data_IF_074356194332
#
_entry.id   IF_074356194332
#
_cell.length_a   1.000
_cell.length_b   1.000
_cell.length_c   1.000
_cell.angle_alpha   90.00
_cell.angle_beta   90.00
_cell.angle_gamma   90.00
#
_symmetry.space_group_name_H-M   'P 1'
#
loop_
_entity.id
_entity.type
_entity.pdbx_description
1 polymer ?
#
# COMPACT_ATOMS: atom_id res chain seq x y z
N UNK A 1 31.44 72.94 -16.46
CA UNK A 1 31.23 71.62 -17.03
C UNK A 1 30.84 69.61 -16.13
N UNK A 2 32.23 70.13 -15.32
CA UNK A 2 32.28 68.98 -14.38
C UNK A 2 30.97 68.76 -13.86
N UNK A 3 30.45 69.75 -13.12
CA UNK A 3 29.02 69.61 -12.11
C UNK A 3 27.95 69.18 -12.83
N UNK A 4 27.43 69.43 -13.73
CA UNK A 4 26.59 68.86 -14.57
C UNK A 4 27.13 67.29 -14.86
N UNK A 5 27.79 67.19 -15.36
CA UNK A 5 28.06 65.44 -15.52
C UNK A 5 27.88 64.51 -14.34
N UNK A 6 28.09 65.37 -12.79
CA UNK A 6 27.95 64.65 -11.96
C UNK A 6 26.83 64.44 -11.31
N UNK A 7 26.11 65.31 -11.84
CA UNK A 7 24.86 65.54 -11.31
C UNK A 7 23.46 64.50 -11.83
N UNK A 8 23.86 64.28 -13.28
CA UNK A 8 23.43 63.21 -14.37
C UNK A 8 23.61 61.88 -14.11
N UNK A 9 24.87 61.87 -13.59
CA UNK A 9 24.92 60.18 -12.88
C UNK A 9 24.55 59.77 -11.90
N UNK A 10 24.06 60.98 -10.87
CA UNK A 10 23.61 60.71 -9.70
C UNK A 10 21.88 60.48 -9.80
N UNK A 11 21.07 61.34 -10.81
CA UNK A 11 20.19 60.55 -11.50
C UNK A 11 19.86 59.52 -12.00
N UNK A 12 20.92 59.09 -13.09
CA UNK A 12 20.96 58.08 -13.48
C UNK A 12 21.18 56.72 -12.50
N UNK A 13 21.71 56.94 -11.35
CA UNK A 13 21.77 55.71 -10.20
C UNK A 13 20.53 55.49 -9.67
N UNK A 14 19.96 56.78 -9.58
CA UNK A 14 18.75 56.69 -8.55
C UNK A 14 17.66 55.77 -9.67
N UNK A 15 17.29 56.37 -10.63
CA UNK A 15 16.69 55.81 -11.39
C UNK A 15 16.44 54.22 -11.65
N UNK A 16 18.17 53.96 -11.50
CA UNK A 16 18.12 52.46 -11.84
C UNK A 16 18.08 51.87 -10.54
N UNK A 17 18.30 52.24 -9.39
CA UNK A 17 18.09 51.66 -7.96
C UNK A 17 16.84 51.71 -7.76
N UNK A 18 15.74 52.30 -8.28
CA UNK A 18 14.44 52.46 -8.01
C UNK A 18 13.92 51.61 -9.37
N UNK A 19 14.21 51.00 -10.09
CA UNK A 19 13.92 50.22 -11.38
C UNK A 19 14.15 48.91 -10.30
N UNK A 20 15.30 48.69 -9.55
CA UNK A 20 15.48 47.24 -8.98
C UNK A 20 14.58 46.83 -8.15
N UNK A 21 14.01 47.96 -7.41
CA UNK A 21 13.11 47.72 -6.47
C UNK A 21 11.80 47.22 -6.80
N UNK A 22 11.25 47.44 -7.96
CA UNK A 22 10.06 47.12 -8.05
C UNK A 22 10.15 45.24 -8.34
N UNK A 23 11.09 44.85 -8.85
CA UNK A 23 11.43 43.26 -8.97
C UNK A 23 11.24 42.24 -7.98
N UNK A 24 10.46 42.73 -6.77
CA UNK A 24 10.55 42.16 -5.84
C UNK A 24 8.64 41.74 -6.04
N UNK A 25 8.61 40.99 -7.12
CA UNK A 25 7.23 39.88 -7.58
C UNK A 25 7.63 39.01 -6.02
N UNK A 26 6.51 39.56 -5.08
CA UNK A 26 5.88 38.69 -3.94
C UNK A 26 5.21 37.28 -5.19
N UNK A 27 6.24 36.58 -5.04
CA UNK A 27 5.38 34.75 -5.55
C UNK A 27 5.02 35.09 -3.78
N UNK A 28 3.73 34.69 -3.84
CA UNK A 28 2.75 34.52 -3.00
C UNK A 28 3.14 32.78 -3.49
N UNK A 29 3.65 31.83 -2.03
CA UNK A 29 3.29 30.57 -2.43
C UNK A 29 1.99 30.30 -2.30
N UNK A 30 0.92 31.25 -1.84
CA UNK A 30 -0.24 30.56 -1.57
C UNK A 30 -0.83 30.68 -3.09
N UNK A 31 -0.44 31.60 -3.66
CA UNK A 31 -1.41 31.53 -5.29
C UNK A 31 -1.01 30.38 -6.02
N UNK A 32 -0.16 29.83 -5.81
CA UNK A 32 -0.22 28.76 -6.84
C UNK A 32 -0.45 27.28 -6.35
N UNK A 33 -1.48 27.19 -5.51
CA UNK A 33 -2.13 26.11 -5.16
C UNK A 33 -3.24 26.53 -6.68
N UNK A 34 -3.21 24.98 -7.28
CA UNK A 34 -4.10 24.22 -8.34
C UNK A 34 -5.70 24.30 -7.30
N UNK A 35 -6.86 24.81 -7.72
CA UNK A 35 -7.79 24.65 -6.77
C UNK A 35 -8.47 22.89 -7.25
N UNK A 36 -7.83 22.43 -8.82
CA UNK A 36 -8.26 21.17 -8.83
C UNK A 36 -7.39 19.94 -7.81
N UNK A 37 -6.44 20.63 -7.22
CA UNK A 37 -5.65 19.68 -6.83
C UNK A 37 -6.42 19.07 -4.99
N UNK A 38 -5.77 17.84 -4.71
CA UNK A 38 -6.27 17.79 -4.17
C UNK A 38 -5.12 17.63 -2.96
N UNK A 39 -5.16 18.85 -2.12
CA UNK A 39 -4.19 18.82 -0.75
C UNK A 39 -3.89 18.10 0.71
N UNK A 40 -3.06 17.86 1.17
CA UNK A 40 -2.74 16.88 1.70
C UNK A 40 -3.93 17.12 2.61
N UNK A 41 -4.15 18.41 3.41
CA UNK A 41 -5.46 18.54 4.00
C UNK A 41 -6.53 18.33 4.18
N UNK A 42 -6.78 18.36 2.60
CA UNK A 42 -8.22 17.48 2.05
C UNK A 42 -8.20 15.96 1.97
N UNK A 43 -6.79 15.41 2.11
CA UNK A 43 -7.11 13.89 1.96
C UNK A 43 -6.95 13.78 3.31
N UNK A 44 -6.70 14.38 4.13
CA UNK A 44 -7.00 14.08 5.80
C UNK A 44 -8.28 14.05 6.53
N UNK A 45 -8.99 14.58 5.99
CA UNK A 45 -10.85 14.73 6.26
C UNK A 45 -10.98 13.43 5.58
N UNK A 46 -11.94 12.82 7.08
CA UNK A 46 -12.65 11.63 6.63
C UNK A 46 -12.12 10.36 6.09
N UNK A 47 -10.63 9.80 6.41
CA UNK A 47 -9.12 9.06 6.36
C UNK A 47 -9.20 8.62 4.92
N UNK A 48 -9.55 10.01 4.07
CA UNK A 48 -9.52 9.91 2.77
C UNK A 48 -7.70 9.09 2.16
N UNK A 49 -6.87 9.59 2.51
CA UNK A 49 -5.27 9.09 2.52
C UNK A 49 -5.28 7.17 2.95
N UNK A 50 -5.91 7.03 4.17
CA UNK A 50 -5.94 5.71 4.50
C UNK A 50 -6.52 4.97 4.33
N UNK A 51 -8.06 5.42 3.80
CA UNK A 51 -8.89 4.40 3.20
C UNK A 51 -8.91 4.01 1.92
N UNK A 52 -8.07 5.53 0.51
CA UNK A 52 -7.45 4.70 -0.46
C UNK A 52 -6.88 3.63 -0.34
N UNK A 53 -5.56 3.65 0.10
CA UNK A 53 -4.83 2.34 0.31
C UNK A 53 -5.27 1.11 0.86
N UNK A 54 -6.11 1.36 1.74
CA UNK A 54 -6.85 0.21 2.42
C UNK A 54 -7.63 -0.54 1.15
N UNK A 55 -8.68 0.53 0.32
CA UNK A 55 -9.27 0.10 -0.76
C UNK A 55 -8.20 -0.59 -1.97
N UNK A 56 -7.02 -0.14 -2.10
CA UNK A 56 -6.00 -0.84 -2.75
C UNK A 56 -5.58 -2.16 -2.08
N UNK A 57 -5.39 -1.84 -1.07
CA UNK A 57 -5.22 -3.41 -0.77
C UNK A 57 -5.94 -4.22 -0.39
N UNK A 58 -6.96 -3.99 -0.37
CA UNK A 58 -8.29 -4.93 -1.08
C UNK A 58 -8.48 -5.60 -1.91
N UNK A 59 -8.49 -4.74 -2.82
CA UNK A 59 -8.19 -5.17 -4.58
C UNK A 59 -7.29 -5.95 -4.70
N UNK A 60 -6.04 -6.31 -4.33
CA UNK A 60 -4.94 -7.11 -4.47
C UNK A 60 -5.10 -7.86 -3.38
N UNK A 61 -5.48 -8.23 -2.80
CA UNK A 61 -6.01 -9.56 -1.53
C UNK A 61 -5.88 -10.75 -2.12
N UNK A 62 -7.12 -10.60 -3.30
CA UNK A 62 -7.75 -11.50 -4.30
C UNK A 62 -7.45 -10.89 -5.60
N UNK A 63 -6.13 -11.11 -6.41
CA UNK A 63 -6.06 -10.92 -7.64
C UNK A 63 -7.26 -11.08 -8.64
N UNK A 64 -7.80 -10.36 -8.94
CA UNK A 64 -8.83 -10.10 -9.85
C UNK A 64 -8.70 -9.32 -11.38
N UNK A 65 -9.43 -9.29 -12.00
CA UNK A 65 -9.50 -8.73 -13.01
C UNK A 65 -10.11 -7.39 -13.00
N UNK A 66 -9.23 -6.01 -12.82
CA UNK A 66 -9.83 -5.05 -12.66
C UNK A 66 -10.75 -4.32 -13.50
N UNK A 67 -11.07 -5.17 -14.69
CA UNK A 67 -11.64 -4.48 -15.92
C UNK A 67 -11.40 -3.60 -17.06
N UNK A 68 -10.43 -2.50 -16.50
CA UNK A 68 -9.84 -1.57 -17.83
C UNK A 68 -8.58 -1.79 -18.51
N UNK A 69 -7.80 -3.23 -17.69
CA UNK A 69 -7.01 -3.50 -18.33
C UNK A 69 -6.71 -5.26 -18.23
N UNK A 70 -7.40 -5.16 -20.13
CA UNK A 70 -7.56 -6.56 -20.52
C UNK A 70 -6.89 -7.63 -19.62
N UNK A 71 -7.26 -8.69 -18.44
CA UNK A 71 -6.69 -10.19 -17.95
C UNK A 71 -5.46 -10.28 -17.70
N UNK A 72 -4.70 -8.98 -17.21
CA UNK A 72 -2.93 -9.48 -16.90
C UNK A 72 -3.28 -9.75 -15.67
N UNK A 73 -3.42 -9.24 -14.71
CA UNK A 73 -3.37 -9.97 -13.23
C UNK A 73 -4.09 -11.02 -12.84
N UNK A 74 -5.13 -11.39 -13.11
CA UNK A 74 -5.53 -12.87 -12.71
C UNK A 74 -4.93 -13.92 -13.44
N UNK A 75 -4.93 -13.61 -14.58
CA UNK A 75 -4.70 -14.82 -16.08
C UNK A 75 -3.02 -14.81 -15.46
N UNK A 76 -2.35 -13.88 -15.09
CA UNK A 76 -0.72 -14.23 -15.01
C UNK A 76 -0.23 -15.05 -13.22
N UNK A 77 -0.98 -13.84 -12.62
CA UNK A 77 -0.84 -14.79 -11.13
C UNK A 77 -1.66 -16.04 -10.83
N UNK A 78 -2.85 -16.64 -11.50
CA UNK A 78 -3.48 -17.30 -10.68
C UNK A 78 -3.40 -18.33 -11.90
N UNK A 79 -4.28 -18.16 -13.02
CA UNK A 79 -4.26 -19.04 -14.32
C UNK A 79 -2.66 -19.90 -15.25
N UNK A 80 -1.87 -18.75 -15.54
CA UNK A 80 -0.60 -19.28 -15.83
C UNK A 80 0.45 -19.68 -14.72
N UNK A 81 0.16 -19.39 -13.72
CA UNK A 81 0.90 -19.71 -12.54
C UNK A 81 0.42 -20.84 -11.54
N UNK A 82 -0.25 -20.46 -10.16
CA UNK A 82 -0.85 -21.63 -9.87
C UNK A 82 -1.68 -22.39 -10.26
N UNK A 83 -2.69 -22.15 -10.76
CA UNK A 83 -3.34 -23.34 -11.64
C UNK A 83 -2.81 -24.60 -12.40
N UNK A 84 -1.81 -24.08 -13.12
CA UNK A 84 -0.94 -24.88 -13.92
C UNK A 84 0.03 -25.83 -12.95
N UNK A 85 0.64 -24.98 -11.72
CA UNK A 85 1.38 -25.92 -10.83
C UNK A 85 0.85 -26.74 -9.97
N UNK A 86 -0.65 -26.81 -9.39
CA UNK A 86 -1.41 -26.98 -8.95
C UNK A 86 -1.55 -28.28 -9.78
N UNK A 87 -1.92 -28.76 -10.96
CA UNK A 87 -2.57 -29.44 -11.84
C UNK A 87 -4.15 -29.21 -11.68
N UNK A 88 -4.78 -28.76 -11.50
CA UNK A 88 -5.99 -28.37 -11.44
C UNK A 88 -6.46 -28.06 -13.41
N UNK A 89 -5.43 -27.25 -13.77
CA UNK A 89 -6.25 -27.12 -15.62
C UNK A 89 -4.21 -27.45 -15.98
N UNK A 90 -4.56 -27.85 -17.42
CA UNK A 90 -3.55 -28.57 -18.20
C UNK A 90 -3.23 -27.29 -19.25
N UNK A 91 -2.08 -27.11 -20.17
CA UNK A 91 -2.16 -26.09 -21.24
C UNK A 91 -2.64 -26.77 -22.00
N UNK A 92 -3.74 -26.24 -23.00
CA UNK A 92 -4.08 -26.95 -24.12
C UNK A 92 -2.92 -27.05 -25.31
N UNK A 93 -2.31 -26.11 -25.59
CA UNK A 93 -1.50 -25.35 -26.79
C UNK A 93 0.11 -26.06 -26.46
N UNK A 94 0.28 -26.79 -27.06
CA UNK A 94 1.49 -28.09 -27.18
C UNK A 94 2.92 -27.15 -27.02
N UNK A 95 2.71 -26.04 -26.76
CA UNK A 95 3.99 -25.36 -26.13
C UNK A 95 4.72 -25.49 -24.99
N UNK A 96 5.62 -26.28 -25.66
CA UNK A 96 7.01 -27.01 -24.02
C UNK A 96 7.44 -26.01 -23.17
N UNK A 97 7.14 -25.05 -23.31
CA UNK A 97 7.65 -23.69 -22.78
C UNK A 97 6.93 -22.87 -21.64
N UNK A 98 6.25 -23.80 -20.61
CA UNK A 98 5.30 -23.25 -19.70
C UNK A 98 5.38 -23.58 -18.45
N UNK A 99 4.80 -23.07 -17.31
CA UNK A 99 4.84 -23.45 -16.35
C UNK A 99 3.94 -24.95 -15.81
N UNK A 100 3.43 -25.18 -16.00
CA UNK A 100 2.94 -26.71 -16.19
C UNK A 100 3.90 -28.02 -16.46
N UNK A 101 4.95 -27.07 -17.09
CA UNK A 101 6.03 -28.28 -16.93
C UNK A 101 7.37 -27.83 -16.04
N UNK A 102 6.96 -26.86 -14.97
CA UNK A 102 8.20 -26.44 -14.40
C UNK A 102 9.09 -25.18 -15.21
N UNK A 103 8.95 -25.05 -15.88
CA UNK A 103 9.34 -24.06 -17.09
C UNK A 103 9.15 -22.91 -16.88
N UNK A 104 9.68 -22.12 -15.78
CA UNK A 104 9.49 -20.77 -15.50
C UNK A 104 9.43 -19.91 -16.32
N UNK A 105 8.24 -18.87 -16.57
CA UNK A 105 8.17 -17.78 -17.35
C UNK A 105 8.30 -16.99 -16.76
N UNK A 106 9.09 -16.23 -16.20
CA UNK A 106 10.14 -15.31 -15.21
C UNK A 106 9.14 -14.02 -15.27
N UNK A 107 8.58 -13.37 -16.42
CA UNK A 107 7.64 -12.62 -16.42
C UNK A 107 6.40 -12.90 -15.76
N UNK A 108 5.89 -14.21 -15.92
CA UNK A 108 4.44 -14.19 -14.91
C UNK A 108 5.15 -14.49 -13.45
N UNK A 109 6.27 -15.29 -13.18
CA UNK A 109 6.51 -15.55 -12.05
C UNK A 109 6.70 -14.13 -11.01
N UNK A 110 7.59 -13.13 -11.85
CA UNK A 110 7.79 -11.79 -11.06
C UNK A 110 6.92 -10.58 -11.37
N UNK A 111 5.84 -11.03 -12.03
CA UNK A 111 4.49 -10.16 -11.67
C UNK A 111 3.74 -10.45 -10.41
N UNK A 112 3.45 -11.86 -10.36
CA UNK A 112 2.96 -12.37 -9.03
C UNK A 112 3.79 -11.53 -7.45
N UNK A 113 4.70 -12.10 -7.93
CA UNK A 113 5.77 -10.76 -6.77
C UNK A 113 5.32 -9.51 -6.33
N UNK A 114 5.51 -8.61 -7.65
CA UNK A 114 5.39 -7.13 -7.84
C UNK A 114 4.09 -6.78 -7.39
N UNK A 115 3.28 -7.59 -7.77
CA UNK A 115 1.30 -7.21 -7.38
C UNK A 115 1.18 -7.36 -5.98
N UNK A 116 1.83 -7.97 -5.39
CA UNK A 116 2.25 -8.01 -3.58
C UNK A 116 2.52 -6.76 -2.86
N UNK A 117 3.96 -6.76 -3.22
CA UNK A 117 4.60 -5.76 -2.94
C UNK A 117 4.48 -4.04 -2.84
N UNK A 118 4.14 -4.08 -4.58
CA UNK A 118 3.34 -2.57 -4.95
C UNK A 118 1.74 -2.54 -4.11
N UNK A 119 0.82 -3.86 -4.18
CA UNK A 119 -0.21 -3.44 -4.12
C UNK A 119 -0.92 -3.84 -2.54
N UNK A 120 -0.28 -4.28 -1.90
CA UNK A 120 -0.33 -4.77 -0.61
C UNK A 120 0.78 -4.22 0.39
N UNK A 121 2.13 -4.40 0.30
CA UNK A 121 3.13 -4.02 1.32
C UNK A 121 3.11 -2.44 1.04
N UNK A 122 3.31 -2.17 0.39
CA UNK A 122 3.53 -0.60 0.07
C UNK A 122 2.33 0.47 0.50
N UNK A 123 1.50 0.43 0.21
CA UNK A 123 0.08 0.76 0.72
C UNK A 123 -0.30 0.70 2.56
N UNK A 124 -0.28 -0.77 2.88
CA UNK A 124 0.24 -0.86 4.17
C UNK A 124 1.12 -0.03 5.21
N UNK A 125 2.39 0.15 4.15
CA UNK A 125 3.36 1.03 5.36
C UNK A 125 2.87 2.39 5.40
N UNK A 126 2.12 2.56 3.80
CA UNK A 126 1.50 4.60 3.86
C UNK A 126 0.82 4.43 4.83
N UNK A 127 0.05 3.33 5.14
CA UNK A 127 -1.00 3.56 6.33
C UNK A 127 -0.50 3.59 7.68
N UNK A 128 0.56 2.58 7.86
CA UNK A 128 1.30 2.54 9.52
C UNK A 128 1.52 3.48 9.69
N UNK A 129 2.24 4.09 8.40
CA UNK A 129 3.25 5.62 8.92
C UNK A 129 2.00 6.54 9.43
N UNK A 130 1.10 6.52 8.47
CA UNK A 130 -0.16 7.65 8.96
C UNK A 130 -0.89 7.39 10.05
N UNK A 131 -0.97 5.97 10.28
CA UNK A 131 -1.79 5.59 11.72
C UNK A 131 -1.04 6.02 13.27
N UNK A 132 0.48 5.71 12.64
CA UNK A 132 1.35 5.69 13.56
C UNK A 132 1.43 7.41 14.33
N UNK A 133 1.74 8.29 13.38
CA UNK A 133 1.59 9.77 13.17
C UNK A 133 0.19 10.10 14.21
N UNK A 134 -0.58 9.58 13.77
CA UNK A 134 -2.29 10.18 14.16
C UNK A 134 -2.73 9.62 15.61
N UNK A 135 -1.68 8.87 15.74
CA UNK A 135 -2.02 7.53 17.07
C UNK A 135 -3.54 6.35 16.92
N UNK A 136 -3.66 6.04 15.22
CA UNK A 136 -5.20 5.15 15.34
C UNK A 136 -4.65 4.06 15.21
N UNK A 137 -4.43 2.89 16.37
CA UNK A 137 -4.12 1.89 16.07
C UNK A 137 -4.87 0.79 15.67
N UNK A 138 -5.85 1.23 15.32
CA UNK A 138 -7.33 0.73 14.92
C UNK A 138 -7.26 0.49 13.48
N UNK A 139 -6.88 1.22 12.94
CA UNK A 139 -7.04 1.53 11.60
C UNK A 139 -5.56 0.57 10.94
N UNK A 140 -4.23 0.79 11.64
CA UNK A 140 -3.04 0.31 11.72
C UNK A 140 -3.34 -1.77 11.82
N UNK A 141 -4.72 -1.80 13.03
CA UNK A 141 -4.85 -3.29 12.85
C UNK A 141 -5.38 -3.68 12.05
N UNK A 142 -6.55 -2.82 11.29
CA UNK A 142 -7.00 -3.24 10.64
C UNK A 142 -6.77 -3.78 8.81
N UNK A 143 -5.61 -2.24 8.57
CA UNK A 143 -4.65 -2.55 7.77
C UNK A 143 -3.40 -3.68 7.50
N UNK A 144 -3.02 -4.26 8.77
CA UNK A 144 -2.55 -5.36 8.83
C UNK A 144 -3.18 -6.61 8.83
N UNK A 145 -4.00 -7.10 9.40
CA UNK A 145 -4.90 -7.95 8.79
C UNK A 145 -5.32 -8.48 7.31
N UNK A 146 -5.45 -7.10 6.53
CA UNK A 146 -5.60 -7.23 4.68
C UNK A 146 -3.88 -7.87 4.41
N UNK A 147 -2.97 -7.21 4.92
CA UNK A 147 -1.47 -7.47 4.84
C UNK A 147 -1.72 -8.62 4.97
N UNK A 148 -1.47 -9.36 6.07
CA UNK A 148 -1.24 -10.57 6.26
C UNK A 148 -2.25 -11.59 5.32
N UNK A 149 -3.25 -11.37 5.32
CA UNK A 149 -3.97 -12.38 4.56
C UNK A 149 -3.53 -12.13 2.75
N UNK A 150 -3.38 -11.36 2.34
CA UNK A 150 -2.65 -11.52 1.12
C UNK A 150 -1.22 -11.58 1.13
N UNK A 151 -0.18 -11.68 2.13
CA UNK A 151 1.28 -12.17 1.79
C UNK A 151 1.51 -13.27 2.33
N UNK A 152 0.65 -14.20 3.09
CA UNK A 152 0.64 -15.30 3.48
C UNK A 152 0.58 -16.69 2.10
N UNK A 153 -0.07 -16.00 1.11
CA UNK A 153 -0.36 -16.92 -0.29
C UNK A 153 1.31 -16.21 -1.13
N UNK A 154 1.77 -15.00 -1.07
CA UNK A 154 2.83 -14.89 -1.52
C UNK A 154 4.46 -15.67 -0.84
N UNK A 155 3.87 -15.81 0.86
CA UNK A 155 5.30 -16.92 1.80
C UNK A 155 4.89 -18.15 0.86
N UNK A 156 3.69 -18.48 0.60
CA UNK A 156 3.78 -19.76 0.16
C UNK A 156 3.86 -20.35 -1.05
N UNK A 157 4.04 -19.19 -2.11
CA UNK A 157 4.40 -19.62 -3.32
C UNK A 157 6.12 -19.40 -3.43
N UNK A 158 6.29 -18.03 -2.42
CA UNK A 158 8.26 -18.36 -3.11
C UNK A 158 8.82 -18.60 -1.45
N UNK A 159 8.76 -19.35 -0.61
CA UNK A 159 8.77 -19.09 0.49
C UNK A 159 9.59 -17.97 1.46
N UNK A 160 10.92 -18.35 1.41
CA UNK A 160 11.48 -16.54 2.00
C UNK A 160 11.55 -15.58 1.27
N UNK A 161 10.54 -14.68 1.82
CA UNK A 161 10.67 -13.10 1.80
C UNK A 161 11.08 -12.10 2.04
N UNK A 162 10.58 -10.94 1.80
CA UNK A 162 11.17 -9.63 2.74
C UNK A 162 9.50 -9.13 3.23
N UNK A 163 9.77 -9.44 4.38
CA UNK A 163 8.68 -8.92 4.97
C UNK A 163 8.90 -8.20 6.79
N UNK A 164 9.52 -8.81 7.91
CA UNK A 164 9.82 -8.54 8.99
C UNK A 164 10.48 -7.26 9.11
N UNK A 165 11.04 -6.70 8.34
CA UNK A 165 11.82 -5.20 8.09
C UNK A 165 12.09 -4.63 6.92
N UNK A 166 10.68 -4.92 6.05
CA UNK A 166 9.83 -4.50 5.15
C UNK A 166 10.07 -2.46 5.01
N UNK A 167 10.72 -2.12 4.21
CA UNK A 167 11.02 -0.80 4.08
C UNK A 167 12.53 -0.14 4.94
N UNK A 168 12.68 -0.82 5.58
CA UNK A 168 14.16 -0.77 6.13
C UNK A 168 14.85 -1.35 5.41
N UNK A 169 14.70 -2.89 5.52
CA UNK A 169 15.65 -3.67 4.31
C UNK A 169 15.17 -4.74 3.39
N UNK A 170 15.64 -4.87 2.53
CA UNK A 170 15.25 -6.13 1.26
C UNK A 170 15.87 -6.99 1.68
N UNK A 171 16.33 -7.58 2.69
CA UNK A 171 17.10 -9.09 2.71
C UNK A 171 16.05 -9.48 2.87
N UNK A 172 15.66 -11.26 2.40
CA UNK A 172 14.84 -12.24 2.49
C UNK A 172 14.73 -13.01 3.71
N UNK A 173 13.41 -12.55 4.66
CA UNK A 173 13.09 -13.05 5.83
C UNK A 173 13.10 -14.99 5.46
N UNK A 174 13.55 -15.50 6.31
CA UNK A 174 13.02 -17.20 6.34
C UNK A 174 11.53 -17.33 6.94
N UNK A 175 11.30 -18.44 6.45
CA UNK A 175 9.52 -18.37 6.06
C UNK A 175 9.21 -18.76 7.19
N UNK A 176 9.98 -19.25 8.89
CA UNK A 176 9.89 -19.81 10.07
C UNK A 176 9.23 -18.05 10.86
N UNK A 177 10.85 -17.47 10.41
CA UNK A 177 10.16 -16.04 10.57
C UNK A 177 9.08 -15.22 10.17
N UNK A 178 8.27 -15.43 8.83
CA UNK A 178 7.69 -14.82 8.32
C UNK A 178 6.15 -15.24 9.08
N UNK A 179 6.47 -16.96 9.02
CA UNK A 179 5.17 -17.53 9.80
C UNK A 179 4.69 -16.58 11.16
N UNK A 180 5.95 -16.74 12.45
CA UNK A 180 6.17 -16.31 13.12
C UNK A 180 5.15 -14.78 13.55
N UNK A 181 5.76 -13.86 12.41
CA UNK A 181 5.55 -12.29 12.84
C UNK A 181 3.82 -12.29 11.82
N UNK A 182 3.56 -13.04 11.28
CA UNK A 182 2.04 -13.31 10.50
C UNK A 182 1.33 -13.64 12.31
N UNK A 183 1.44 -14.52 13.01
CA UNK A 183 0.69 -14.81 14.19
C UNK A 183 0.40 -13.67 15.13
N UNK A 184 2.14 -12.98 15.53
CA UNK A 184 2.03 -11.93 15.90
C UNK A 184 1.63 -10.71 15.59
N UNK A 185 1.50 -10.25 14.46
CA UNK A 185 0.92 -9.53 13.90
C UNK A 185 -1.03 -9.52 14.13
N UNK A 186 -1.59 -11.18 13.93
CA UNK A 186 -2.78 -11.15 13.76
C UNK A 186 -3.01 -11.32 15.80
N UNK A 187 -2.29 -11.59 16.35
CA UNK A 187 -2.86 -11.82 17.74
C UNK A 187 -2.70 -10.17 18.26
N UNK A 188 -1.79 -9.42 17.79
CA UNK A 188 -2.25 -7.63 18.25
C UNK A 188 -3.27 -6.72 17.41
N UNK A 189 -3.36 -7.37 16.12
CA UNK A 189 -4.76 -6.82 15.65
C UNK A 189 -5.81 -7.35 16.00
N UNK A 190 -5.74 -8.65 16.45
CA UNK A 190 -7.39 -9.19 16.64
C UNK A 190 -7.40 -8.20 18.69
N UNK A 191 -6.41 -8.16 19.47
CA UNK A 191 -6.75 -7.22 20.81
C UNK A 191 -6.73 -5.92 20.83
N UNK A 192 -6.61 -5.50 19.30
CA UNK A 192 -6.71 -3.94 19.58
C UNK A 192 -7.91 -3.59 18.70
N UNK A 193 -8.21 -4.60 18.11
CA UNK A 193 -9.83 -4.36 17.21
C UNK A 193 -10.33 -5.30 18.25
N UNK A 194 -10.82 -6.05 18.99
CA UNK A 194 -11.37 -6.39 19.89
C UNK A 194 -11.65 -5.13 21.45
N UNK A 195 -10.79 -4.95 21.68
CA UNK A 195 -10.94 -3.61 22.65
C UNK A 195 -11.73 -2.48 22.31
N UNK A 196 -11.16 -1.93 20.83
CA UNK A 196 -11.79 -1.21 19.96
C UNK A 196 -13.81 -1.59 19.96
N UNK A 197 -14.03 -2.73 19.55
CA UNK A 197 -15.38 -3.13 19.76
C UNK A 197 -16.01 -2.80 21.38
N UNK A 198 -15.00 -3.32 22.33
CA UNK A 198 -15.71 -3.16 23.50
C UNK A 198 -15.91 -1.42 23.82
N UNK A 199 -15.22 -0.62 23.87
CA UNK A 199 -15.13 0.37 23.78
C UNK A 199 -16.61 1.37 22.86
N UNK A 200 -16.37 0.76 21.84
CA UNK A 200 -17.65 1.33 20.75
C UNK A 200 -19.03 0.84 20.46
N UNK A 201 -19.79 1.12 20.68
CA UNK A 201 -21.21 0.26 20.18
C UNK A 201 -21.26 0.08 18.60
N UNK A 202 -21.43 -0.73 18.18
CA UNK A 202 -21.53 -0.25 16.47
C UNK A 202 -20.66 0.43 15.49
N UNK A 203 -19.36 -0.35 16.14
CA UNK A 203 -17.93 0.20 16.23
C UNK A 203 -17.60 -0.06 14.41
N UNK A 204 -17.61 0.72 13.95
CA UNK A 204 -17.24 0.74 12.42
C UNK A 204 -16.05 1.64 12.04
N UNK A 205 -15.18 1.21 11.42
CA UNK A 205 -13.91 1.84 10.51
C UNK A 205 -13.46 1.79 8.92
N UNK A 206 -13.50 2.90 8.62
CA UNK A 206 -13.00 2.95 7.16
C UNK A 206 -14.28 2.32 6.07
N UNK A 207 -15.57 2.85 6.78
CA UNK A 207 -17.08 2.17 6.07
C UNK A 207 -17.15 2.47 4.45
N UNK A 208 -16.51 3.38 4.09
CA UNK A 208 -16.69 3.95 2.62
C UNK A 208 -15.45 3.46 2.15
N UNK A 209 -14.63 2.98 2.77
CA UNK A 209 -13.62 2.47 1.19
C UNK A 209 -13.38 0.40 2.07
N UNK A 210 -14.15 0.25 2.63
CA UNK A 210 -14.14 -0.90 2.98
C UNK A 210 -15.06 -2.01 2.27
N UNK A 211 -14.63 -2.70 1.13
CA UNK A 211 -15.97 -3.69 0.24
C UNK A 211 -16.56 -4.71 0.64
N UNK A 212 -15.86 -5.45 1.88
CA UNK A 212 -15.80 -6.58 2.30
C UNK A 212 -16.65 -6.35 3.41
N UNK A 213 -17.15 -5.60 4.26
CA UNK A 213 -17.61 -5.64 5.51
C UNK A 213 -18.33 -4.67 5.80
N UNK A 214 -18.27 -3.23 5.17
CA UNK A 214 -18.98 -1.87 5.15
C UNK A 214 -18.55 -0.88 6.63
N UNK A 215 -16.81 -1.44 6.62
CA UNK A 215 -16.23 -1.00 8.04
C UNK A 215 -16.88 -1.94 9.33
N UNK A 216 -17.54 -2.97 8.86
CA UNK A 216 -17.79 -3.43 10.52
C UNK A 216 -16.65 -4.34 11.61
N UNK A 217 -16.29 -3.65 12.78
CA UNK A 217 -14.82 -4.19 13.37
C UNK A 217 -15.06 -5.34 13.32
N UNK A 218 -16.39 -5.73 14.30
CA UNK A 218 -16.78 -7.08 14.62
C UNK A 218 -16.48 -8.40 13.44
N UNK A 219 -16.68 -7.90 13.11
CA UNK A 219 -16.29 -8.98 11.64
C UNK A 219 -15.26 -9.06 11.19
N UNK A 220 -14.61 -8.10 10.87
CA UNK A 220 -13.28 -8.16 10.75
C UNK A 220 -12.06 -8.85 12.18
N UNK A 221 -12.96 -9.02 13.56
CA UNK A 221 -12.43 -9.47 14.39
C UNK A 221 -12.10 -10.72 14.13
N UNK A 222 -14.10 -11.48 13.60
CA UNK A 222 -13.96 -12.78 13.08
C UNK A 222 -12.63 -13.37 11.79
N UNK A 223 -12.65 -12.63 10.93
CA UNK A 223 -12.16 -12.82 9.96
C UNK A 223 -10.52 -13.13 10.22
N UNK A 224 -10.32 -11.97 11.27
CA UNK A 224 -8.66 -12.20 11.87
C UNK A 224 -8.84 -13.44 12.73
N UNK A 225 -9.70 -13.87 13.23
CA UNK A 225 -9.26 -15.29 14.40
C UNK A 225 -9.35 -16.15 13.08
N UNK A 226 -10.09 -16.30 12.15
CA UNK A 226 -10.40 -17.43 10.81
C UNK A 226 -9.06 -17.72 10.28
N UNK A 227 -8.53 -16.61 9.68
CA UNK A 227 -6.91 -16.39 8.76
C UNK A 227 -5.97 -17.31 10.11
N UNK A 228 -6.11 -16.84 11.19
CA UNK A 228 -5.05 -17.19 12.21
C UNK A 228 -5.03 -18.98 12.33
N UNK A 229 -6.52 -19.73 12.89
CA UNK A 229 -6.62 -20.54 12.52
C UNK A 229 -6.16 -21.13 11.23
N UNK A 230 -6.63 -20.72 10.11
CA UNK A 230 -6.32 -21.05 8.93
C UNK A 230 -4.36 -21.72 8.71
N UNK A 231 -3.94 -20.29 9.06
CA UNK A 231 -2.38 -20.69 8.88
C UNK A 231 -1.88 -21.47 10.25
N UNK A 232 -2.48 -21.54 11.15
CA UNK A 232 -2.49 -22.71 12.48
C UNK A 232 -2.31 -24.11 11.70
N UNK A 233 -3.12 -24.37 11.07
CA UNK A 233 -3.60 -25.30 10.24
C UNK A 233 -2.53 -26.05 9.47
N UNK A 234 -2.30 -24.47 8.52
CA UNK A 234 -1.05 -24.98 7.27
C UNK A 234 0.47 -25.19 8.37
N UNK A 235 0.80 -24.51 9.04
CA UNK A 235 1.82 -24.39 9.61
C UNK A 235 1.37 -26.27 10.73
N UNK A 236 0.89 -27.09 11.03
CA UNK A 236 0.34 -27.60 11.71
C UNK A 236 1.53 -29.30 11.80
N UNK A 237 2.09 -29.37 10.49
CA UNK A 237 2.94 -29.99 10.54
C UNK A 237 4.39 -29.59 9.88
N UNK A 238 4.81 -28.50 10.30
CA UNK A 238 6.05 -28.21 9.73
C UNK A 238 6.51 -28.18 11.24
N UNK A 239 7.76 -28.63 10.93
CA UNK A 239 9.10 -29.16 12.07
C UNK A 239 9.85 -27.86 12.60
#
# INVERSE_FOLDING_TARGET
>A
ILNKILSWNKLSILGISLMLLNNISCIDYEDNVNPNEVTEEMMEVDNLKTGAFFSQMLRRVVIINDGDKLDSDYQIAQNLSHDLYSGYIAATLGSTNHNGQYNFQEQWVNATFDYAYTGIMAPWQSIHKIATEQELPEVDALATIVKVEGMHRIADTFGPIPYVNYGSSSLYDALDLVYNKFFEELDNAIEVLSNYVNGNVDAKLMSDYDCVYGGDVEKWVKFANTLRLRLAIRVSYAN
#
